data_IF_636954296945
#
_entry.id   IF_636954296945
#
_cell.length_a   1.000
_cell.length_b   1.000
_cell.length_c   1.000
_cell.angle_alpha   90.00
_cell.angle_beta   90.00
_cell.angle_gamma   90.00
#
_symmetry.space_group_name_H-M   'P 1'
#
loop_
_entity.id
_entity.type
_entity.pdbx_description
1 polymer ?
#
# COMPACT_ATOMS: atom_id res chain seq x y z
N UNK A 1 15.54 0.19 -33.95
CA UNK A 1 14.77 0.53 -32.80
C UNK A 1 14.69 -0.68 -31.41
N UNK A 2 14.80 -0.43 -30.27
CA UNK A 2 15.06 -1.38 -29.60
C UNK A 2 13.65 -1.50 -28.41
N UNK A 3 13.04 -2.59 -28.59
CA UNK A 3 11.50 -2.75 -27.42
C UNK A 3 12.50 -2.53 -26.57
N UNK A 4 12.11 -1.65 -25.22
CA UNK A 4 12.12 -1.60 -24.07
C UNK A 4 11.79 -2.88 -23.62
N UNK A 5 11.81 -3.49 -22.88
CA UNK A 5 11.49 -4.34 -21.78
C UNK A 5 11.13 -3.74 -20.49
N UNK A 6 9.68 -3.38 -20.32
CA UNK A 6 9.08 -2.67 -19.64
C UNK A 6 8.97 -3.34 -18.41
N UNK A 7 9.75 -2.88 -17.31
CA UNK A 7 9.42 -3.72 -15.83
C UNK A 7 7.93 -3.75 -15.45
N UNK A 8 7.73 -5.37 -15.13
CA UNK A 8 6.56 -5.69 -14.97
C UNK A 8 6.14 -5.39 -13.31
N UNK A 9 5.31 -3.69 -13.94
CA UNK A 9 4.39 -3.22 -12.76
C UNK A 9 3.77 -4.18 -12.33
N UNK A 10 3.68 -4.53 -10.89
CA UNK A 10 2.45 -5.39 -10.33
C UNK A 10 1.35 -4.81 -10.76
N UNK A 11 0.69 -5.89 -11.35
CA UNK A 11 -0.77 -6.10 -11.39
C UNK A 11 -1.96 -4.95 -10.41
N UNK A 12 -2.08 -3.92 -11.38
CA UNK A 12 -3.49 -2.72 -9.98
C UNK A 12 -4.62 -2.15 -11.12
N UNK A 13 -4.35 -2.41 -12.32
CA UNK A 13 -5.85 -1.89 -12.98
C UNK A 13 -6.73 -3.09 -13.43
N UNK A 14 -7.52 -4.22 -13.29
CA UNK A 14 -7.78 -5.29 -13.46
C UNK A 14 -9.02 -4.84 -15.15
N UNK A 15 -8.79 -4.06 -14.91
CA UNK A 15 -10.72 -2.92 -15.85
C UNK A 15 -11.60 -2.91 -14.82
N UNK A 16 -11.60 -3.28 -13.90
CA UNK A 16 -12.69 -2.79 -12.84
C UNK A 16 -14.12 -2.03 -13.17
N UNK A 17 -15.08 -2.09 -13.38
CA UNK A 17 -16.15 -1.12 -13.79
C UNK A 17 -17.03 -0.74 -12.55
N UNK A 18 -16.32 -1.33 -11.56
CA UNK A 18 -16.77 -0.99 -10.23
C UNK A 18 -16.92 0.41 -9.61
N UNK A 19 -18.09 1.20 -9.86
CA UNK A 19 -17.55 3.03 -9.92
C UNK A 19 -19.23 3.56 -8.40
N UNK A 20 -18.79 4.58 -7.64
CA UNK A 20 -19.99 5.36 -7.72
C UNK A 20 -19.30 6.35 -7.11
N UNK A 21 -20.30 7.71 -7.72
CA UNK A 21 -20.72 9.14 -8.14
C UNK A 21 -21.16 9.56 -6.72
N UNK A 22 -21.04 10.67 -5.98
CA UNK A 22 -21.42 10.73 -5.15
C UNK A 22 -21.99 12.50 -6.23
N UNK A 23 -22.88 13.04 -5.81
CA UNK A 23 -23.53 14.50 -6.48
C UNK A 23 -24.07 15.69 -4.96
N UNK A 24 -23.57 16.63 -4.80
CA UNK A 24 -23.97 17.59 -3.71
C UNK A 24 -25.40 17.80 -4.24
N UNK A 25 -26.16 17.71 -3.66
CA UNK A 25 -27.66 18.27 -3.98
C UNK A 25 -27.79 19.14 -2.39
N UNK A 26 -27.95 20.70 -2.43
CA UNK A 26 -28.54 21.40 -1.43
C UNK A 26 -27.01 21.71 -0.53
N UNK A 27 -27.86 20.50 0.73
CA UNK A 27 -26.86 20.48 2.17
C UNK A 27 -26.51 18.98 2.10
N UNK A 28 -26.74 18.33 1.24
CA UNK A 28 -26.80 16.82 1.81
C UNK A 28 -25.64 16.37 0.17
N UNK A 29 -25.23 14.98 0.69
CA UNK A 29 -24.42 13.63 -0.30
C UNK A 29 -25.31 12.85 -0.89
N UNK A 30 -25.43 13.08 -1.81
CA UNK A 30 -26.47 11.89 -2.82
C UNK A 30 -25.32 11.01 -3.49
N UNK A 31 -25.85 9.73 -3.52
CA UNK A 31 -25.54 8.71 -4.48
C UNK A 31 -25.86 9.09 -5.96
N UNK A 32 -25.20 9.36 -6.90
CA UNK A 32 -25.62 9.75 -8.51
C UNK A 32 -25.90 8.50 -9.20
N UNK A 33 -24.69 7.64 -9.07
CA UNK A 33 -24.84 6.34 -10.01
C UNK A 33 -23.80 5.63 -8.83
N UNK A 34 -23.91 4.25 -9.31
CA UNK A 34 -23.41 3.23 -8.18
C UNK A 34 -23.61 2.05 -9.29
N UNK A 35 -22.06 1.00 -9.28
CA UNK A 35 -21.60 0.37 -9.50
C UNK A 35 -21.31 -1.08 -8.97
N UNK A 36 -22.00 -2.14 -8.34
CA UNK A 36 -20.94 -2.66 -7.44
C UNK A 36 -20.49 -3.83 -8.07
N UNK A 37 -20.81 -4.20 -9.46
CA UNK A 37 -19.75 -5.38 -10.14
C UNK A 37 -18.62 -5.51 -10.05
N UNK A 38 -17.90 -6.33 -9.40
CA UNK A 38 -16.43 -6.64 -9.88
C UNK A 38 -16.41 -7.74 -10.03
N UNK A 39 -14.91 -7.16 -11.06
CA UNK A 39 -14.39 -8.70 -11.67
C UNK A 39 -12.98 -9.37 -11.09
N UNK A 40 -13.17 -8.69 -10.05
CA UNK A 40 -12.24 -9.32 -9.02
C UNK A 40 -12.63 -9.69 -7.87
N UNK A 41 -12.04 -10.27 -7.25
CA UNK A 41 -12.08 -10.70 -5.38
C UNK A 41 -11.81 -9.22 -5.15
N UNK A 42 -12.37 -9.23 -3.38
CA UNK A 42 -11.56 -8.01 -2.87
C UNK A 42 -10.22 -8.57 -1.99
N UNK A 43 -9.53 -7.49 -1.68
CA UNK A 43 -8.64 -8.45 -0.55
C UNK A 43 -8.62 -8.33 0.76
N UNK A 44 -7.61 -9.91 1.29
CA UNK A 44 -8.32 -10.06 2.49
C UNK A 44 -7.89 -8.99 3.22
N UNK A 45 -8.38 -9.19 4.45
CA UNK A 45 -7.77 -7.78 5.49
C UNK A 45 -6.09 -8.32 5.72
N UNK A 46 -5.52 -9.20 5.67
CA UNK A 46 -4.32 -9.81 5.67
C UNK A 46 -3.18 -8.49 5.09
N UNK A 47 -3.97 -8.99 3.30
CA UNK A 47 -3.22 -8.43 2.34
C UNK A 47 -3.43 -6.99 2.34
N UNK A 48 -4.22 -6.05 2.56
CA UNK A 48 -4.70 -4.98 2.88
C UNK A 48 -3.91 -3.70 3.17
N UNK A 49 -3.24 -3.88 4.09
CA UNK A 49 -2.04 -3.11 4.63
C UNK A 49 -0.61 -2.75 3.46
N UNK A 50 -1.02 -3.84 2.37
CA UNK A 50 -0.29 -3.94 1.37
C UNK A 50 -0.91 -2.36 0.13
N UNK A 51 -2.14 -2.44 0.08
CA UNK A 51 -2.87 -1.19 -0.29
C UNK A 51 -2.69 0.11 -0.11
N UNK A 52 -2.12 1.00 -0.70
CA UNK A 52 -1.42 2.45 -0.66
C UNK A 52 -2.42 3.35 0.14
N UNK A 53 -3.72 3.13 0.21
CA UNK A 53 -4.60 3.78 0.96
C UNK A 53 -5.16 3.08 2.14
N UNK A 54 -4.34 2.36 2.50
CA UNK A 54 -4.48 1.44 4.22
C UNK A 54 -3.53 1.47 4.70
N UNK A 55 -2.41 2.00 4.22
CA UNK A 55 -1.25 2.33 4.75
C UNK A 55 -1.28 3.43 6.07
N UNK A 56 -1.59 2.99 6.80
CA UNK A 56 -1.93 3.80 8.17
C UNK A 56 -0.55 3.96 8.83
N UNK A 57 0.11 5.06 9.33
CA UNK A 57 1.56 5.23 10.05
C UNK A 57 0.40 5.10 11.67
N UNK A 58 1.05 4.12 12.76
CA UNK A 58 0.47 4.28 13.58
C UNK A 58 1.07 5.52 14.54
N UNK A 59 0.29 5.48 15.82
CA UNK A 59 1.15 7.03 16.65
C UNK A 59 2.44 6.73 17.02
N UNK A 60 2.32 5.15 17.64
CA UNK A 60 3.82 4.69 18.14
C UNK A 60 4.48 5.22 16.98
N UNK A 61 4.46 4.06 16.00
CA UNK A 61 5.48 4.63 14.31
C UNK A 61 5.69 6.17 14.52
N UNK A 62 5.11 7.35 13.95
CA UNK A 62 4.99 8.13 14.27
C UNK A 62 5.86 8.87 15.21
N UNK A 63 5.78 8.64 16.74
CA UNK A 63 6.39 8.82 17.73
C UNK A 63 7.93 8.58 17.04
N UNK A 64 8.16 6.94 16.84
CA UNK A 64 9.80 6.55 17.00
C UNK A 64 10.24 7.38 15.62
N UNK A 65 9.17 7.90 14.30
CA UNK A 65 10.07 8.57 13.20
C UNK A 65 10.50 9.82 13.67
N UNK A 66 9.50 10.66 14.33
CA UNK A 66 10.33 11.66 14.96
C UNK A 66 11.44 11.83 15.90
N UNK A 67 11.37 10.65 16.70
CA UNK A 67 12.38 10.65 17.51
C UNK A 67 14.44 10.31 16.74
N UNK A 68 13.81 9.37 15.74
CA UNK A 68 15.15 8.72 14.61
C UNK A 68 15.32 10.02 14.28
N UNK A 69 14.08 10.81 13.63
CA UNK A 69 14.94 11.63 12.94
C UNK A 69 15.02 13.05 13.93
N UNK A 70 15.14 13.05 14.79
CA UNK A 70 15.62 14.35 15.73
C UNK A 70 17.17 13.89 16.07
N UNK A 71 17.35 12.50 16.28
CA UNK A 71 18.82 12.01 16.28
C UNK A 71 20.01 12.02 15.30
N UNK A 72 18.88 12.39 13.84
CA UNK A 72 19.95 12.68 12.75
C UNK A 72 20.06 11.05 12.27
N UNK A 73 19.06 10.20 12.26
CA UNK A 73 19.15 9.09 11.31
C UNK A 73 18.75 9.47 10.40
N UNK A 74 19.46 8.76 8.84
CA UNK A 74 19.22 8.91 7.97
C UNK A 74 17.59 8.40 7.88
N UNK A 75 17.03 8.82 6.75
CA UNK A 75 15.39 8.50 6.53
C UNK A 75 15.25 6.95 6.10
N UNK A 76 16.58 6.85 5.11
CA UNK A 76 16.42 5.18 4.44
C UNK A 76 17.12 4.16 5.38
N UNK A 77 17.35 4.59 6.59
CA UNK A 77 17.86 3.76 7.80
C UNK A 77 16.40 3.70 9.07
N UNK A 78 16.01 4.92 9.11
CA UNK A 78 14.55 4.73 9.57
C UNK A 78 13.28 3.77 8.68
N UNK A 79 13.36 3.86 7.61
CA UNK A 79 12.72 2.89 6.75
C UNK A 79 12.80 1.32 6.70
N UNK A 80 14.21 1.25 7.07
CA UNK A 80 14.71 -0.02 7.21
C UNK A 80 13.97 -0.53 8.96
N UNK A 81 14.57 0.03 9.68
CA UNK A 81 13.85 -0.13 11.09
C UNK A 81 12.26 -0.17 10.59
N UNK A 82 11.95 0.23 10.98
CA UNK A 82 10.14 0.62 10.50
C UNK A 82 9.99 -0.78 9.30
N UNK A 83 10.97 -1.39 8.59
CA UNK A 83 10.17 -2.81 7.81
C UNK A 83 10.65 -3.53 8.66
N UNK A 84 12.12 -4.05 9.86
CA UNK A 84 12.35 -4.99 10.34
C UNK A 84 10.97 -4.97 11.64
N UNK A 85 10.49 -3.91 12.20
CA UNK A 85 9.62 -3.97 12.88
C UNK A 85 7.97 -4.43 12.56
N UNK A 86 8.08 -4.25 11.42
CA UNK A 86 6.34 -4.91 10.12
C UNK A 86 6.64 -6.19 10.38
N UNK A 87 7.98 -6.81 10.07
CA UNK A 87 8.45 -7.77 9.57
C UNK A 87 8.14 -8.86 10.60
N UNK A 88 7.82 -8.90 12.01
CA UNK A 88 7.01 -9.33 13.14
C UNK A 88 5.74 -9.48 12.76
N UNK A 89 5.37 -10.66 12.06
CA UNK A 89 4.32 -11.67 11.72
C UNK A 89 4.10 -11.93 10.35
N UNK A 90 4.79 -11.96 9.06
CA UNK A 90 5.12 -12.17 7.53
C UNK A 90 6.04 -13.35 7.23
N UNK A 91 5.95 -14.89 7.11
CA UNK A 91 6.92 -15.43 6.94
C UNK A 91 7.10 -15.36 5.06
N UNK A 92 6.06 -14.53 4.60
CA UNK A 92 6.28 -14.79 2.77
C UNK A 92 7.82 -13.67 2.52
N UNK A 93 8.04 -12.72 3.10
CA UNK A 93 9.36 -11.53 2.88
C UNK A 93 10.74 -12.43 2.97
N UNK A 94 10.54 -13.38 3.71
CA UNK A 94 12.27 -14.12 3.78
C UNK A 94 12.66 -14.53 2.76
N UNK A 95 11.65 -15.12 1.77
CA UNK A 95 12.14 -15.98 0.76
C UNK A 95 13.16 -15.06 -0.94
N UNK A 96 12.90 -13.78 -0.45
CA UNK A 96 13.17 -12.73 -1.56
C UNK A 96 14.74 -12.33 -1.44
N UNK A 97 14.91 -11.98 0.20
CA UNK A 97 16.36 -11.92 0.00
C UNK A 97 18.01 -12.68 0.06
N UNK A 98 17.29 -13.96 0.32
CA UNK A 98 17.91 -14.99 0.87
C UNK A 98 18.55 -15.61 -0.90
N UNK A 99 17.87 -15.16 -1.73
CA UNK A 99 18.21 -15.50 -3.39
C UNK A 99 19.32 -14.62 -4.16
N UNK A 100 19.68 -13.18 -3.26
CA UNK A 100 20.46 -12.20 -3.82
C UNK A 100 21.56 -11.75 -2.90
N UNK A 101 21.93 -13.44 -2.59
CA UNK A 101 23.40 -13.37 -1.61
C UNK A 101 23.97 -14.50 -1.90
N UNK A 102 23.90 -15.08 -3.63
CA UNK A 102 24.53 -15.73 -4.23
C UNK A 102 24.60 -15.80 -5.73
#
# INVERSE_FOLDING_TARGET
MKDGIGTKHAMARVGCKAIMYLKKEEKKWVVSRFTDNHNHEFCIPKSTRLLRGHRTITRVQKSLVNMLNEVGVPTRKIMSILEDQSRGQNKFTQKWRRSKDV
#
